data_IF_088778278831
#
_entry.id   IF_088778278831
#
_cell.length_a   1.000
_cell.length_b   1.000
_cell.length_c   1.000
_cell.angle_alpha   90.00
_cell.angle_beta   90.00
_cell.angle_gamma   90.00
#
_symmetry.space_group_name_H-M   'P 1'
#
loop_
_entity.id
_entity.type
_entity.pdbx_description
1 polymer ?
#
# COMPACT_ATOMS: atom_id res chain seq x y z
N UNK A 1 44.53 -20.93 27.35
CA UNK A 1 44.09 -21.31 26.46
C UNK A 1 43.16 -20.32 25.56
N UNK A 2 42.77 -20.14 24.60
CA UNK A 2 41.55 -19.40 24.17
C UNK A 2 41.25 -20.07 23.47
N UNK A 3 40.22 -20.01 24.07
CA UNK A 3 38.63 -20.64 23.00
C UNK A 3 38.58 -19.96 21.45
N UNK A 4 38.87 -21.06 20.65
CA UNK A 4 38.38 -20.56 19.40
C UNK A 4 37.68 -20.94 18.47
N UNK A 5 36.97 -19.26 18.55
CA UNK A 5 35.30 -19.32 18.11
C UNK A 5 35.61 -19.69 16.52
N UNK A 6 35.04 -20.93 16.28
CA UNK A 6 34.57 -21.24 14.90
C UNK A 6 33.22 -20.68 13.80
N UNK A 7 33.73 -19.04 13.52
CA UNK A 7 32.20 -18.66 13.04
C UNK A 7 31.97 -19.41 11.80
N UNK A 8 30.45 -20.58 11.84
CA UNK A 8 29.74 -20.79 10.73
C UNK A 8 29.95 -19.57 9.34
N UNK A 9 30.28 -20.08 8.33
CA UNK A 9 30.27 -19.24 7.62
C UNK A 9 29.00 -18.74 7.18
N UNK A 10 29.00 -17.42 6.83
CA UNK A 10 28.04 -16.38 6.70
C UNK A 10 26.97 -16.46 5.60
N UNK A 11 25.65 -16.90 6.39
CA UNK A 11 24.17 -17.05 5.15
C UNK A 11 24.52 -16.34 4.22
N UNK A 12 24.81 -14.66 4.83
CA UNK A 12 24.58 -13.72 4.04
C UNK A 12 25.94 -13.29 3.08
N UNK A 13 26.87 -13.89 3.09
CA UNK A 13 28.14 -13.74 2.29
C UNK A 13 27.56 -13.78 0.49
N UNK A 14 27.91 -13.23 0.12
CA UNK A 14 27.73 -12.95 -1.15
C UNK A 14 29.01 -13.57 -2.32
N UNK A 15 28.67 -14.88 -2.81
CA UNK A 15 29.85 -16.15 -3.38
C UNK A 15 28.81 -16.56 -4.62
N UNK A 16 29.67 -17.21 -5.62
CA UNK A 16 29.30 -17.51 -6.54
C UNK A 16 28.53 -19.12 -6.50
N UNK A 17 28.11 -19.46 -7.32
CA UNK A 17 27.21 -21.22 -7.24
C UNK A 17 28.18 -22.42 -7.31
N UNK A 18 28.09 -22.82 -6.02
CA UNK A 18 28.82 -24.26 -5.97
C UNK A 18 27.58 -25.22 -5.26
N UNK A 19 27.74 -26.49 -5.92
CA UNK A 19 27.35 -27.63 -5.09
C UNK A 19 27.51 -27.82 -3.54
N UNK A 20 26.37 -27.90 -2.65
CA UNK A 20 26.41 -27.77 -1.35
C UNK A 20 26.94 -26.98 -0.86
N UNK A 21 26.46 -25.30 -1.25
CA UNK A 21 26.31 -24.60 -0.88
C UNK A 21 24.87 -23.41 -0.80
N UNK A 22 23.93 -23.37 -0.49
CA UNK A 22 22.68 -23.42 -0.94
C UNK A 22 22.36 -21.36 -0.01
N UNK A 23 23.29 -21.63 0.66
CA UNK A 23 22.69 -20.41 1.82
C UNK A 23 22.77 -19.25 1.86
N UNK A 24 23.73 -18.45 0.28
CA UNK A 24 24.27 -17.15 0.16
C UNK A 24 22.56 -16.38 -0.35
N UNK A 25 22.07 -15.59 0.60
CA UNK A 25 21.32 -14.19 -0.36
C UNK A 25 21.67 -13.95 -2.01
N UNK A 26 20.47 -13.68 -2.28
CA UNK A 26 20.65 -14.02 -3.84
C UNK A 26 19.52 -12.72 -3.97
N UNK A 27 19.93 -11.27 -4.81
CA UNK A 27 18.59 -10.36 -5.45
C UNK A 27 18.21 -11.54 -6.23
N UNK A 28 17.14 -11.10 -6.63
CA UNK A 28 16.25 -12.24 -7.66
C UNK A 28 16.46 -10.50 -8.22
N UNK A 29 17.21 -10.76 -9.76
CA UNK A 29 17.16 -9.90 -11.21
C UNK A 29 16.27 -9.96 -11.45
N UNK A 30 15.14 -9.68 -11.35
CA UNK A 30 14.08 -9.78 -12.24
C UNK A 30 13.31 -8.29 -12.63
N UNK A 31 13.41 -7.94 -13.78
CA UNK A 31 12.43 -7.56 -14.93
C UNK A 31 11.69 -6.44 -13.68
N UNK A 32 12.49 -5.11 -13.84
CA UNK A 32 12.12 -3.82 -13.13
C UNK A 32 10.37 -3.89 -12.94
N UNK A 33 10.08 -4.39 -11.89
CA UNK A 33 8.82 -4.96 -11.50
C UNK A 33 8.13 -3.11 -11.48
N UNK A 34 7.15 -2.63 -12.88
CA UNK A 34 6.76 -1.37 -13.06
C UNK A 34 5.79 -1.62 -11.58
N UNK A 35 6.14 -0.24 -11.08
CA UNK A 35 5.11 -0.32 -9.91
C UNK A 35 3.68 0.01 -10.22
N UNK A 36 2.97 -0.33 -9.07
CA UNK A 36 1.54 -0.83 -9.40
C UNK A 36 0.94 0.46 -9.85
N UNK A 37 -0.08 1.07 -10.60
CA UNK A 37 -0.33 1.78 -10.95
C UNK A 37 -1.49 2.21 -9.73
N UNK A 38 -1.66 3.64 -9.09
CA UNK A 38 -2.39 3.59 -8.23
C UNK A 38 -3.43 4.90 -9.14
N UNK A 39 -4.35 3.87 -8.63
CA UNK A 39 -6.29 4.25 -9.49
C UNK A 39 -6.89 4.46 -7.70
N UNK A 40 -6.24 4.47 -6.84
CA UNK A 40 -7.08 4.97 -5.70
C UNK A 40 -6.14 5.82 -4.76
N UNK A 41 -7.29 7.26 -4.24
CA UNK A 41 -6.09 8.18 -3.77
C UNK A 41 -7.33 9.30 -2.54
N UNK A 42 -6.76 9.14 -1.65
CA UNK A 42 -7.37 9.96 -0.77
C UNK A 42 -6.50 10.86 0.06
N UNK A 43 -7.08 11.95 -0.03
CA UNK A 43 -6.08 13.43 0.42
C UNK A 43 -6.50 14.13 1.64
N UNK A 44 -6.43 13.92 2.89
CA UNK A 44 -6.95 14.58 4.24
C UNK A 44 -6.08 15.76 4.53
N UNK A 45 -6.95 16.98 4.94
CA UNK A 45 -6.33 17.72 5.51
C UNK A 45 -6.52 17.74 7.49
N UNK A 46 -5.20 17.64 7.43
CA UNK A 46 -4.65 17.79 9.12
C UNK A 46 -4.49 19.01 10.02
N UNK A 47 -5.19 18.98 11.11
CA UNK A 47 -5.12 20.06 11.91
C UNK A 47 -3.48 20.32 12.45
N UNK A 48 -3.49 21.87 12.55
CA UNK A 48 -2.03 22.37 12.38
C UNK A 48 -0.93 21.53 14.03
N UNK A 49 -1.38 21.02 14.91
CA UNK A 49 -1.09 19.93 15.80
C UNK A 49 0.04 19.07 14.90
N UNK A 50 -0.66 18.54 13.72
CA UNK A 50 0.19 17.63 13.26
C UNK A 50 0.69 18.11 11.82
N UNK A 51 1.32 19.43 11.64
CA UNK A 51 2.08 19.86 10.75
C UNK A 51 3.64 19.25 10.06
N UNK A 52 3.96 18.70 11.62
CA UNK A 52 5.15 18.18 11.31
C UNK A 52 4.90 16.93 10.41
N UNK A 53 3.95 16.18 10.00
CA UNK A 53 3.93 14.92 9.73
C UNK A 53 3.12 14.82 8.28
N UNK A 54 2.54 16.18 7.89
CA UNK A 54 1.89 16.74 6.97
C UNK A 54 2.78 17.21 5.76
N UNK A 55 2.29 17.32 5.08
CA UNK A 55 2.90 17.63 3.26
C UNK A 55 3.17 19.29 3.44
N UNK A 56 3.71 20.25 2.85
CA UNK A 56 3.64 21.32 2.71
C UNK A 56 2.32 22.35 3.35
N UNK A 57 1.15 21.55 2.05
CA UNK A 57 -0.32 22.26 2.18
C UNK A 57 -0.82 21.80 3.38
N UNK A 58 0.12 21.33 4.65
CA UNK A 58 -1.00 20.72 5.56
C UNK A 58 -2.03 19.60 5.26
N UNK A 59 -1.76 18.71 3.88
CA UNK A 59 -2.56 17.38 4.15
C UNK A 59 -1.80 16.34 3.95
N UNK A 60 -2.45 14.83 3.73
CA UNK A 60 -1.38 14.09 3.77
C UNK A 60 -2.24 13.30 2.78
N UNK A 61 -1.80 12.58 1.32
CA UNK A 61 -2.15 12.09 0.64
C UNK A 61 -1.64 10.28 0.22
N UNK A 62 -2.67 9.78 0.36
CA UNK A 62 -3.09 8.04 0.69
C UNK A 62 -3.29 7.63 -0.70
N UNK A 63 -1.98 7.01 -1.51
CA UNK A 63 -2.06 6.54 -2.82
C UNK A 63 -1.98 5.12 -2.93
N UNK A 64 -2.64 4.21 -3.74
CA UNK A 64 -2.65 3.01 -3.85
C UNK A 64 -3.40 2.53 -5.07
N UNK A 65 -3.15 0.49 -5.58
CA UNK A 65 -3.96 0.40 -6.92
C UNK A 65 -5.46 -0.07 -5.64
N UNK A 66 -5.58 0.40 -4.92
CA UNK A 66 -7.34 0.01 -4.00
C UNK A 66 -7.61 0.24 -3.38
N UNK A 67 -8.45 0.61 -2.98
CA UNK A 67 -9.04 1.34 -1.37
C UNK A 67 -8.46 0.15 -0.43
N UNK A 68 -8.22 -0.76 -0.22
CA UNK A 68 -7.67 -1.81 0.60
C UNK A 68 -6.29 -1.20 1.44
N UNK A 69 -4.95 -0.98 0.18
CA UNK A 69 -4.00 0.16 0.32
C UNK A 69 -4.09 1.10 1.23
N UNK A 70 -5.35 1.77 0.75
CA UNK A 70 -5.43 3.38 0.86
C UNK A 70 -5.69 3.83 2.78
N UNK A 71 -6.82 2.54 2.87
CA UNK A 71 -7.42 2.53 4.22
C UNK A 71 -6.62 1.52 4.99
N UNK A 72 -5.84 0.97 4.55
CA UNK A 72 -4.62 0.31 5.40
C UNK A 72 -3.17 1.41 5.79
N UNK A 73 -2.68 1.78 5.11
CA UNK A 73 -1.72 3.23 5.11
C UNK A 73 -2.43 4.38 5.77
N UNK A 74 -3.39 5.01 5.47
CA UNK A 74 -4.24 5.57 6.64
C UNK A 74 -4.37 5.26 8.52
N UNK A 75 -5.10 4.32 8.16
CA UNK A 75 -4.88 3.29 9.48
C UNK A 75 -3.67 3.29 10.32
N UNK A 76 -2.53 2.87 9.28
CA UNK A 76 -1.06 2.99 9.83
C UNK A 76 -0.86 3.93 10.12
N UNK A 77 -0.80 5.25 9.45
CA UNK A 77 -0.51 6.75 9.97
C UNK A 77 -1.25 6.90 11.65
N UNK A 78 -2.28 7.19 11.57
CA UNK A 78 -3.52 7.47 12.50
C UNK A 78 -2.25 6.88 13.78
N UNK A 79 -2.42 5.10 13.34
CA UNK A 79 -1.55 4.56 14.43
C UNK A 79 -0.31 4.88 15.09
N UNK A 80 0.69 5.47 14.06
CA UNK A 80 2.30 5.75 13.87
C UNK A 80 2.19 7.59 14.93
N UNK A 81 1.24 8.21 14.30
CA UNK A 81 1.27 9.60 14.79
C UNK A 81 0.38 10.09 15.02
N UNK A 82 -0.81 9.53 15.75
CA UNK A 82 -1.91 10.39 16.59
C UNK A 82 -2.39 9.08 17.80
N UNK A 83 -2.89 8.31 17.91
CA UNK A 83 -3.26 7.39 18.68
C UNK A 83 -3.06 6.09 18.53
N UNK A 84 -2.18 5.31 19.54
CA UNK A 84 -2.25 3.93 19.56
C UNK A 84 -3.05 3.05 19.63
N UNK A 85 -4.85 3.79 19.69
CA UNK A 85 -5.77 3.04 19.51
C UNK A 85 -6.68 3.12 18.71
N UNK A 86 -5.94 2.75 17.65
CA UNK A 86 -7.01 3.12 16.20
C UNK A 86 -7.80 2.55 16.21
N UNK A 87 -9.17 3.17 15.63
CA UNK A 87 -10.19 1.62 15.20
C UNK A 87 -9.81 0.55 14.59
N UNK A 88 -10.91 -0.58 14.55
CA UNK A 88 -10.50 -1.39 14.00
C UNK A 88 -10.31 -1.41 12.12
N UNK A 89 -9.71 -2.30 11.95
CA UNK A 89 -9.12 -2.22 10.36
C UNK A 89 -10.32 -2.12 9.48
N UNK A 90 -10.37 -1.54 8.35
CA UNK A 90 -11.94 -1.16 7.51
C UNK A 90 -12.75 -2.07 7.38
N UNK A 91 -11.82 -3.60 6.68
CA UNK A 91 -12.39 -4.94 6.85
C UNK A 91 -11.74 -6.12 6.79
N UNK A 92 -12.00 -6.76 7.45
CA UNK A 92 -10.54 -8.18 7.71
C UNK A 92 -11.99 -9.25 8.09
N UNK A 93 -11.98 -10.57 7.12
CA UNK A 93 -12.28 -11.85 7.04
C UNK A 93 -12.21 -12.60 8.58
N UNK A 94 -13.36 -13.17 8.72
CA UNK A 94 -13.57 -13.61 10.11
C UNK A 94 -15.05 -14.52 9.94
N UNK A 95 -14.51 -15.96 9.95
CA UNK A 95 -15.37 -17.18 10.08
C UNK A 95 -16.06 -16.83 8.60
N UNK A 96 -15.24 -16.44 7.51
CA UNK A 96 -15.65 -16.84 6.22
C UNK A 96 -16.41 -15.02 5.43
N UNK A 97 -16.87 -14.94 6.93
CA UNK A 97 -17.81 -13.23 6.40
C UNK A 97 -16.60 -12.15 6.79
N UNK A 98 -16.77 -10.91 5.50
CA UNK A 98 -16.62 -9.57 6.15
C UNK A 98 -17.15 -8.78 7.36
N UNK A 99 -15.88 -8.46 8.13
CA UNK A 99 -16.09 -7.50 9.10
C UNK A 99 -15.80 -6.34 9.14
N UNK A 100 -16.58 -5.01 9.43
CA UNK A 100 -16.17 -4.09 9.13
C UNK A 100 -16.07 -2.93 10.37
N UNK A 101 -15.06 -1.64 10.28
CA UNK A 101 -14.82 -1.19 11.79
C UNK A 101 -16.30 -0.42 12.21
N UNK A 102 -17.23 -0.57 11.52
CA UNK A 102 -18.94 0.03 11.80
C UNK A 102 -19.64 -1.02 12.83
N UNK A 103 -18.99 -2.47 12.86
CA UNK A 103 -19.73 -3.70 13.41
C UNK A 103 -20.57 -4.37 12.31
N UNK A 104 -20.50 -3.60 10.46
CA UNK A 104 -21.62 -4.98 10.04
C UNK A 104 -21.29 -5.51 9.19
N UNK A 105 -21.75 -6.75 8.85
CA UNK A 105 -21.20 -8.05 8.13
C UNK A 105 -21.47 -8.17 6.98
N UNK A 106 -20.43 -8.47 6.05
CA UNK A 106 -21.00 -8.80 4.56
C UNK A 106 -20.36 -10.26 4.15
N UNK A 107 -21.19 -10.42 3.42
CA UNK A 107 -20.46 -12.13 2.43
C UNK A 107 -19.02 -11.89 1.51
N UNK A 108 -19.49 -10.60 0.89
CA UNK A 108 -18.54 -10.39 -0.31
C UNK A 108 -17.90 -8.66 0.23
N UNK A 109 -16.87 -8.59 -0.26
CA UNK A 109 -15.94 -7.61 0.29
C UNK A 109 -16.44 -6.83 -0.06
N UNK A 110 -16.48 -5.34 0.68
CA UNK A 110 -17.30 -3.86 0.04
C UNK A 110 -15.90 -2.81 -0.48
N UNK A 111 -14.32 -3.44 -0.75
CA UNK A 111 -13.67 -2.50 -0.67
C UNK A 111 -13.07 -2.10 -2.44
N UNK A 112 -13.83 -3.22 -3.42
CA UNK A 112 -13.79 -3.21 -4.86
C UNK A 112 -15.30 -3.22 -4.80
N UNK A 113 -16.20 -2.84 -4.73
CA UNK A 113 -17.90 -2.27 -5.27
C UNK A 113 -18.16 -0.71 -5.48
N UNK A 114 -19.03 -1.06 -5.72
CA UNK A 114 -19.55 0.26 -6.60
C UNK A 114 -19.45 1.84 -5.33
N UNK A 115 -19.78 1.21 -4.11
CA UNK A 115 -19.80 1.85 -2.81
C UNK A 115 -18.59 2.05 -2.00
N UNK A 116 -17.34 1.58 -2.74
CA UNK A 116 -16.41 1.10 -1.92
C UNK A 116 -15.90 3.12 -1.78
N UNK A 117 -15.57 3.89 -2.26
CA UNK A 117 -15.46 5.16 -1.94
C UNK A 117 -15.82 5.80 -1.32
N UNK A 118 -17.65 5.35 -0.92
CA UNK A 118 -18.40 6.26 -0.12
C UNK A 118 -18.01 5.56 1.39
N UNK A 119 -18.13 4.02 1.58
CA UNK A 119 -17.21 3.66 2.69
C UNK A 119 -15.95 4.01 3.20
N UNK A 120 -15.33 3.97 2.19
CA UNK A 120 -13.77 4.46 2.73
C UNK A 120 -13.86 5.94 3.10
N UNK A 121 -14.53 6.89 2.63
CA UNK A 121 -14.32 8.33 3.39
C UNK A 121 -15.84 8.49 4.60
N UNK A 122 -16.15 7.65 4.80
CA UNK A 122 -17.03 6.98 6.27
C UNK A 122 -15.80 6.51 7.12
N UNK A 123 -15.28 5.90 6.65
CA UNK A 123 -14.13 4.80 7.52
C UNK A 123 -12.63 6.21 7.82
N UNK A 124 -12.42 6.97 6.81
CA UNK A 124 -11.44 7.84 6.63
C UNK A 124 -11.97 9.04 7.52
N UNK A 125 -13.40 9.54 7.99
CA UNK A 125 -13.77 10.44 8.58
C UNK A 125 -13.64 10.03 9.98
N UNK A 126 -13.91 8.91 10.17
CA UNK A 126 -13.79 8.08 11.81
C UNK A 126 -12.13 7.83 12.31
N UNK A 127 -11.66 8.10 11.29
CA UNK A 127 -10.00 7.64 11.83
C UNK A 127 -9.39 8.91 12.04
N UNK A 128 -9.90 9.95 11.26
CA UNK A 128 -9.37 11.66 11.41
C UNK A 128 -10.76 12.33 12.25
N UNK A 129 -11.29 12.33 13.08
CA UNK A 129 -11.94 13.14 13.78
C UNK A 129 -11.98 14.84 13.58
N UNK A 130 -10.55 14.46 13.66
CA UNK A 130 -10.12 16.37 13.63
C UNK A 130 -9.48 17.00 12.46
N UNK A 131 -9.89 15.68 11.65
CA UNK A 131 -9.26 16.21 10.29
C UNK A 131 -10.32 17.25 9.68
N UNK A 132 -10.02 18.54 9.23
CA UNK A 132 -11.14 19.46 8.30
C UNK A 132 -11.93 18.96 7.06
N UNK A 133 -11.03 18.49 6.18
CA UNK A 133 -11.95 17.85 5.18
C UNK A 133 -10.92 16.79 4.29
N UNK A 134 -11.43 15.81 3.63
CA UNK A 134 -11.59 14.87 2.42
C UNK A 134 -11.75 14.44 1.17
N UNK A 135 -10.58 14.44 0.59
CA UNK A 135 -11.06 14.29 -1.03
C UNK A 135 -10.39 13.00 -1.05
N UNK A 136 -11.19 12.43 -2.12
CA UNK A 136 -11.19 10.81 -2.63
C UNK A 136 -11.27 11.16 -4.11
N UNK A 137 -10.18 10.64 -5.20
CA UNK A 137 -10.27 10.32 -6.48
C UNK A 137 -10.28 8.75 -7.11
N UNK A 138 -10.86 8.50 -7.76
CA UNK A 138 -10.57 6.88 -8.13
C UNK A 138 -10.04 7.12 -9.63
N UNK A 139 -9.58 6.79 -10.36
CA UNK A 139 -8.90 6.58 -11.80
C UNK A 139 -8.80 5.45 -12.01
N UNK A 140 -9.87 5.50 -12.98
CA UNK A 140 -9.63 4.17 -13.78
C UNK A 140 -8.57 3.44 -14.47
N UNK A 141 -8.39 2.83 -14.77
CA UNK A 141 -7.00 2.36 -14.99
C UNK A 141 -7.19 2.73 -16.87
N UNK A 142 -6.23 3.83 -17.05
CA UNK A 142 -6.02 4.01 -18.31
C UNK A 142 -5.88 3.16 -19.05
N UNK A 143 -6.42 2.99 -20.48
CA UNK A 143 -5.80 1.48 -21.24
C UNK A 143 -4.80 2.12 -21.99
N UNK A 144 -3.60 0.92 -22.15
CA UNK A 144 -2.29 1.57 -22.14
C UNK A 144 -2.57 1.67 -24.26
N UNK A 145 -1.95 3.02 -24.06
CA UNK A 145 -2.43 3.54 -25.69
C UNK A 145 -1.13 2.60 -26.32
N UNK A 146 -2.09 1.85 -27.42
CA UNK A 146 -1.63 1.06 -28.39
C UNK A 146 -0.60 1.65 -29.19
N UNK A 147 0.62 1.71 -29.11
CA UNK A 147 1.82 2.05 -29.98
C UNK A 147 1.51 1.42 -31.28
N UNK A 148 1.17 2.23 -32.13
CA UNK A 148 0.51 1.89 -33.83
C UNK A 148 1.87 1.91 -34.12
N UNK A 149 2.49 0.46 -34.49
CA UNK A 149 3.93 0.31 -35.29
C UNK A 149 3.26 1.14 -36.62
N UNK A 150 3.96 2.19 -37.00
CA UNK A 150 4.14 2.44 -38.10
C UNK A 150 4.84 2.04 -39.24
N UNK A 151 4.78 0.61 -39.79
CA UNK A 151 5.62 -0.11 -40.74
C UNK A 151 6.05 1.08 -42.11
N UNK A 152 7.02 2.04 -41.58
CA UNK A 152 7.37 2.72 -42.97
C UNK A 152 7.51 1.80 -44.46
N UNK A 153 6.92 1.80 -45.53
CA UNK A 153 7.37 1.06 -46.58
C UNK A 153 8.72 1.83 -47.22
N UNK A 154 9.79 1.04 -47.03
CA UNK A 154 10.77 1.65 -47.98
C UNK A 154 11.00 0.53 -48.48
N UNK A 155 10.62 0.30 -49.88
CA UNK A 155 10.98 -0.41 -50.96
C UNK A 155 9.65 -0.14 -52.58
N UNK A 156 10.15 0.81 -53.09
CA UNK A 156 10.31 0.95 -54.61
C UNK A 156 11.15 2.16 -54.95
#
# INVERSE_FOLDING_TARGET
MAEQWLVHPNRSEIGPNKAGRNGHYRAARGRGRRLPQESCLARVVLPSSLADVADEDGSVTFAGENWSFVTGAARSFVRRHINEDTLAPFGFKRGGQWVYWDGTVAAESRHDGSGAATLVENYLRALFPRGTHIELAEQSPTAPATRRAASQERRA
#
